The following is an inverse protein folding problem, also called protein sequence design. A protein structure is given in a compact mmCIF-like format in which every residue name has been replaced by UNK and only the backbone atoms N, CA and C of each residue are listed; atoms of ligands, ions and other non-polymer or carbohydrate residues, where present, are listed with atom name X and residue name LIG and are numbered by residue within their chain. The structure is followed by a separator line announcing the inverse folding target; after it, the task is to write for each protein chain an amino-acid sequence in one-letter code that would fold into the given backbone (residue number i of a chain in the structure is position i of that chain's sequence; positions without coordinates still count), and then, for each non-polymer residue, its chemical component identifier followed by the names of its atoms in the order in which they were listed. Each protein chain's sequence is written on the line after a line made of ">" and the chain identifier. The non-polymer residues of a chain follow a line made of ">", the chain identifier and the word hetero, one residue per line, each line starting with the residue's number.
data_IF_393194071681
#
_entry.id   IF_393194071681
#
_cell.length_a   1.000
_cell.length_b   1.000
_cell.length_c   1.000
_cell.angle_alpha   90.00
_cell.angle_beta   90.00
_cell.angle_gamma   90.00
#
_symmetry.space_group_name_H-M   'P 1'
#
loop_
_entity.id
_entity.type
_entity.pdbx_description
1 polymer ?
#
# COMPACT_ATOMS: atom_id res chain seq x y z
N UNK A 1 -3.43 16.30 -11.76
CA UNK A 1 -2.94 15.85 -10.09
C UNK A 1 -3.23 14.13 -10.07
N UNK A 2 -1.55 13.67 -9.55
CA UNK A 2 -1.69 12.26 -9.40
C UNK A 2 -3.19 12.08 -8.14
N UNK A 3 -3.52 10.79 -8.78
CA UNK A 3 -4.45 10.29 -7.61
C UNK A 3 -4.10 9.66 -6.16
N UNK A 4 -3.23 9.25 -6.26
CA UNK A 4 -1.94 8.79 -4.96
C UNK A 4 -0.57 9.18 -5.28
N UNK A 5 0.22 9.79 -4.35
CA UNK A 5 1.79 9.20 -4.51
C UNK A 5 1.97 8.28 -3.06
N UNK A 6 3.31 7.92 -3.65
CA UNK A 6 3.87 6.59 -2.89
C UNK A 6 5.30 7.24 -2.17
N UNK A 7 5.14 6.84 -0.96
CA UNK A 7 6.83 6.95 0.05
C UNK A 7 7.81 5.99 -0.90
N UNK A 8 8.68 6.33 -0.77
CA UNK A 8 9.99 5.83 -1.20
C UNK A 8 9.73 4.01 -0.66
N UNK A 9 9.24 4.07 0.35
CA UNK A 9 9.46 2.97 1.35
C UNK A 9 8.45 1.84 0.36
N UNK A 10 7.35 2.86 0.26
CA UNK A 10 6.10 2.11 -0.27
C UNK A 10 6.19 1.39 -2.31
N UNK A 11 7.17 2.42 -2.77
CA UNK A 11 7.33 2.11 -3.80
C UNK A 11 8.42 0.62 -3.61
N UNK A 12 9.45 0.85 -2.68
CA UNK A 12 10.05 -0.31 -2.62
C UNK A 12 9.53 -1.66 -2.51
N UNK A 13 8.47 -1.84 -1.33
CA UNK A 13 7.42 -2.84 -1.25
C UNK A 13 7.13 -3.29 -2.56
N UNK A 14 6.37 -2.08 -3.55
CA UNK A 14 5.77 -2.75 -5.17
C UNK A 14 6.87 -3.12 -5.85
N UNK A 15 7.85 -2.56 -5.77
CA UNK A 15 9.20 -3.36 -6.16
C UNK A 15 9.25 -4.74 -5.92
N UNK A 16 9.81 -4.87 -4.16
CA UNK A 16 9.59 -6.27 -3.63
C UNK A 16 8.77 -7.10 -4.13
N UNK A 17 7.32 -7.04 -4.14
CA UNK A 17 6.55 -7.81 -4.46
C UNK A 17 6.59 -8.26 -5.97
N UNK A 18 6.64 -7.14 -7.07
CA UNK A 18 6.75 -7.73 -8.65
C UNK A 18 8.30 -8.61 -8.57
N UNK A 19 9.30 -8.05 -8.03
CA UNK A 19 10.44 -9.04 -8.21
C UNK A 19 10.14 -11.14 -7.74
N UNK A 20 9.57 -11.41 -6.03
CA UNK A 20 8.90 -12.11 -5.53
C UNK A 20 7.97 -12.95 -6.56
N UNK A 21 7.15 -12.43 -7.26
CA UNK A 21 6.35 -13.08 -7.97
C UNK A 21 6.65 -13.25 -9.02
N UNK A 22 7.58 -12.19 -9.64
CA UNK A 22 8.59 -12.78 -11.14
C UNK A 22 8.81 -14.17 -11.24
N UNK A 23 9.70 -14.20 -9.90
CA UNK A 23 10.88 -15.05 -9.37
C UNK A 23 10.45 -16.23 -8.79
N UNK A 24 9.12 -16.57 -8.52
CA UNK A 24 8.14 -17.80 -7.91
C UNK A 24 7.25 -18.20 -8.74
N UNK A 25 6.78 -17.34 -9.38
CA UNK A 25 5.83 -18.32 -10.27
C UNK A 25 5.83 -17.59 -11.82
N UNK A 26 5.66 -16.40 -12.19
CA UNK A 26 5.82 -15.78 -13.69
C UNK A 26 5.98 -14.09 -14.08
N UNK A 27 6.39 -13.57 -14.87
CA UNK A 27 6.20 -12.30 -14.87
C UNK A 27 5.47 -11.83 -15.64
N UNK A 28 4.09 -13.07 -16.16
CA UNK A 28 2.97 -12.54 -16.14
C UNK A 28 1.92 -12.39 -15.42
N UNK A 29 2.18 -13.28 -14.52
CA UNK A 29 2.02 -13.22 -12.88
C UNK A 29 1.85 -11.80 -11.87
N UNK A 30 3.43 -11.66 -12.30
CA UNK A 30 3.44 -10.29 -11.40
C UNK A 30 2.85 -9.56 -12.49
N UNK A 31 2.92 -9.06 -13.43
CA UNK A 31 1.98 -7.98 -14.28
C UNK A 31 0.39 -7.88 -14.00
N UNK A 32 0.22 -9.32 -13.82
CA UNK A 32 -1.32 -9.06 -12.96
C UNK A 32 -1.50 -8.35 -12.00
N UNK A 33 -0.99 -8.96 -10.98
CA UNK A 33 -0.47 -8.39 -9.22
C UNK A 33 -0.28 -6.97 -9.29
N UNK A 34 0.47 -6.70 -10.41
CA UNK A 34 1.20 -5.18 -10.20
C UNK A 34 -0.70 -4.50 -10.83
N UNK A 35 -1.02 -4.88 -11.99
CA UNK A 35 -2.21 -3.99 -12.60
C UNK A 35 -3.52 -4.00 -11.15
N UNK A 36 -3.35 -4.78 -10.29
CA UNK A 36 -4.58 -5.44 -8.93
C UNK A 36 -4.05 -4.12 -8.23
N UNK A 37 -2.80 -4.10 -8.03
CA UNK A 37 -2.58 -3.18 -7.06
C UNK A 37 -2.91 -1.57 -7.52
N UNK A 38 -2.26 -1.15 -9.03
CA UNK A 38 -2.45 0.06 -9.38
C UNK A 38 -3.85 0.48 -9.49
N UNK A 39 -4.87 -0.26 -9.78
CA UNK A 39 -6.39 -0.10 -9.62
C UNK A 39 -6.60 0.06 -8.24
N UNK A 40 -6.07 -0.77 -7.34
CA UNK A 40 -6.15 -0.45 -5.52
C UNK A 40 -6.11 1.23 -5.68
N UNK A 41 -4.92 1.54 -6.03
CA UNK A 41 -4.43 2.90 -5.60
C UNK A 41 -5.26 3.83 -6.39
N UNK A 42 -5.63 3.65 -7.63
CA UNK A 42 -6.44 4.62 -8.11
C UNK A 42 -7.71 4.89 -7.60
N UNK A 43 -8.14 3.97 -6.55
CA UNK A 43 -9.40 4.27 -5.77
C UNK A 43 -9.15 4.70 -4.79
N UNK A 44 -7.99 5.10 -4.03
CA UNK A 44 -7.99 5.24 -2.88
C UNK A 44 -8.98 6.32 -2.00
N UNK A 45 -8.62 7.50 -2.52
CA UNK A 45 -9.59 8.69 -2.47
C UNK A 45 -11.21 8.49 -2.63
N UNK A 46 -11.86 7.14 -3.62
CA UNK A 46 -12.66 7.24 -3.35
C UNK A 46 -13.71 5.84 -2.71
N UNK A 47 -12.63 4.61 -2.97
CA UNK A 47 -13.20 3.67 -2.48
C UNK A 47 -13.22 2.47 -0.85
N UNK A 48 -13.93 1.95 -0.77
CA UNK A 48 -13.78 1.19 0.59
C UNK A 48 -12.49 1.14 1.43
N UNK A 49 -12.56 1.29 2.64
CA UNK A 49 -11.45 1.48 3.41
C UNK A 49 -11.96 1.11 4.80
N UNK A 50 -10.70 0.34 5.69
CA UNK A 50 -10.79 0.12 6.61
C UNK A 50 -9.95 1.62 7.65
N UNK A 51 -10.36 1.87 8.97
CA UNK A 51 -9.79 3.19 9.34
C UNK A 51 -8.74 2.96 10.98
N UNK A 52 -7.97 3.38 10.99
CA UNK A 52 -6.86 3.35 11.49
C UNK A 52 -6.58 4.61 12.69
N UNK A 53 -7.49 5.26 12.34
CA UNK A 53 -7.69 6.79 13.02
C UNK A 53 -7.08 6.84 14.68
N UNK A 54 -7.62 6.12 15.65
CA UNK A 54 -6.79 5.36 16.77
C UNK A 54 -5.49 5.16 16.99
N UNK A 55 -4.88 4.20 15.39
CA UNK A 55 -3.17 4.29 15.61
C UNK A 55 -2.45 5.64 14.94
N UNK A 56 -2.90 6.02 13.98
CA UNK A 56 -2.35 7.76 13.35
C UNK A 56 -3.61 8.16 12.62
N UNK A 57 -3.64 9.55 12.76
CA UNK A 57 -4.92 10.51 12.55
C UNK A 57 -4.83 10.16 10.63
N UNK A 58 -5.96 9.83 9.91
CA UNK A 58 -6.05 9.59 8.33
C UNK A 58 -5.46 8.27 8.12
N UNK A 59 -4.88 7.51 9.02
CA UNK A 59 -4.35 6.01 8.53
C UNK A 59 -6.18 5.38 8.09
N UNK A 60 -5.18 5.15 6.87
CA UNK A 60 -6.74 4.18 6.28
C UNK A 60 -5.93 2.70 5.93
N UNK A 61 -6.36 1.82 5.20
CA UNK A 61 -6.09 0.50 4.75
C UNK A 61 -6.96 -0.48 4.04
N UNK A 62 -6.70 -1.53 2.98
CA UNK A 62 -7.34 -2.10 2.44
C UNK A 62 -6.62 -3.40 1.80
N UNK A 63 -7.61 -4.04 1.17
CA UNK A 63 -6.70 -5.61 1.07
C UNK A 63 -6.60 -6.18 -0.69
N UNK A 64 -5.25 -6.31 -1.47
CA UNK A 64 -5.14 -6.63 -2.42
C UNK A 64 -4.87 -7.88 -2.78
N UNK A 65 -5.17 -9.26 -2.60
CA UNK A 65 -5.10 -10.37 -2.80
C UNK A 65 -4.44 -10.75 -1.40
N UNK A 66 -3.20 -11.49 -1.31
CA UNK A 66 -2.08 -11.57 0.52
C UNK A 66 -1.79 -10.09 0.77
N UNK A 67 -1.82 -8.76 0.16
CA UNK A 67 -0.99 -7.44 0.78
C UNK A 67 -2.18 -6.56 1.54
N UNK A 68 -1.85 -5.71 1.59
CA UNK A 68 -2.41 -4.83 2.71
C UNK A 68 -1.43 -3.89 2.08
N UNK A 69 -2.57 -2.76 1.81
CA UNK A 69 -2.13 -1.29 1.78
C UNK A 69 -2.34 -0.54 2.38
N UNK A 70 -1.36 0.16 2.88
CA UNK A 70 -1.58 1.84 3.95
C UNK A 70 -1.27 2.45 3.46
N UNK A 71 -2.52 3.53 3.58
CA UNK A 71 -2.19 5.56 3.25
C UNK A 71 -2.60 5.95 4.11
N UNK A 72 -2.39 7.39 4.39
CA UNK A 72 -2.82 8.68 5.07
C UNK A 72 -3.02 9.22 4.12
N UNK A 73 -4.73 9.94 4.56
CA UNK A 73 -5.63 11.12 3.81
C UNK A 73 -6.56 11.70 4.50
N UNK A 74 -6.25 13.16 4.68
CA UNK A 74 -6.92 13.71 5.45
C UNK A 74 -7.86 14.25 4.02
N UNK A 75 -8.72 15.18 5.01
CA UNK A 75 -9.97 15.82 3.93
C UNK A 75 -9.51 16.65 2.77
N UNK A 76 -9.73 16.01 1.67
CA UNK A 76 -9.65 16.81 0.24
C UNK A 76 -8.34 16.53 0.24
N UNK A 77 -7.52 15.68 0.65
CA UNK A 77 -6.06 15.83 0.13
C UNK A 77 -5.54 14.81 -0.40
N UNK A 78 -4.95 14.41 -1.56
CA UNK A 78 -3.94 13.59 -2.28
C UNK A 78 -3.81 12.10 -1.46
N UNK A 79 -4.11 11.21 -1.55
CA UNK A 79 -3.83 10.20 -0.40
C UNK A 79 -2.14 9.54 -0.76
N UNK A 80 -1.46 9.53 0.29
CA UNK A 80 -0.26 8.97 0.49
C UNK A 80 -0.01 7.15 1.03
N UNK A 81 0.65 6.68 -0.16
CA UNK A 81 0.91 5.46 0.35
C UNK A 81 2.02 5.33 0.79
N UNK A 82 2.22 4.66 2.42
CA UNK A 82 3.09 4.75 3.26
C UNK A 82 3.54 3.25 3.43
N UNK A 83 2.64 1.74 2.76
CA UNK A 83 3.21 0.71 2.96
C UNK A 83 2.68 -0.35 2.07
N UNK A 84 2.91 -1.23 1.56
CA UNK A 84 2.34 -2.50 1.08
C UNK A 84 2.83 -3.37 1.18
N UNK A 85 2.16 -4.18 2.59
CA UNK A 85 2.99 -5.31 3.84
C UNK A 85 2.09 -6.82 2.95
N UNK A 86 2.99 -7.74 3.32
CA UNK A 86 2.23 -8.94 2.81
C UNK A 86 1.63 -9.72 4.48
N UNK A 87 0.44 -10.31 4.35
CA UNK A 87 -0.40 -10.35 5.50
C UNK A 87 0.28 -11.43 6.46
N UNK A 88 1.31 -12.37 5.57
CA UNK A 88 2.25 -12.82 6.84
C UNK A 88 3.59 -12.14 7.32
N UNK A 89 3.70 -11.04 7.03
CA UNK A 89 4.59 -10.20 7.66
C UNK A 89 4.04 -9.88 9.23
N UNK A 90 5.27 -9.29 9.92
CA UNK A 90 4.53 -8.30 11.39
C UNK A 90 4.32 -7.26 10.51
N UNK A 91 2.98 -7.02 10.34
CA UNK A 91 2.46 -5.95 9.80
C UNK A 91 2.34 -4.70 10.49
N UNK A 92 2.49 -4.58 12.84
CA UNK A 92 1.96 -3.94 12.76
C UNK A 92 3.96 -3.13 13.28
N UNK A 93 4.80 -4.26 13.63
CA UNK A 93 5.94 -3.72 13.55
C UNK A 93 6.59 -2.72 12.34
N UNK A 94 6.28 -3.68 11.24
CA UNK A 94 6.50 -2.32 10.01
C UNK A 94 5.59 -1.08 9.38
N UNK A 95 4.45 -1.35 9.97
CA UNK A 95 4.14 -0.26 9.62
C UNK A 95 4.04 1.22 10.94
N UNK A 96 4.31 0.34 11.99
CA UNK A 96 4.97 1.77 12.94
C UNK A 96 6.14 2.40 12.76
N UNK A 97 7.24 1.75 11.59
CA UNK A 97 8.43 2.12 11.39
C UNK A 97 8.33 3.02 10.07
N UNK A 98 6.92 2.91 9.30
CA UNK A 98 7.16 3.08 8.14
C UNK A 98 6.17 4.75 8.28
N UNK A 99 5.11 4.63 10.07
CA UNK A 99 4.93 5.93 10.02
C UNK A 99 5.77 7.12 10.77
N UNK A 100 7.07 6.56 11.33
CA UNK A 100 8.38 7.10 12.02
C UNK A 100 8.92 7.90 10.58
N UNK A 101 8.77 6.92 9.70
CA UNK A 101 9.67 8.05 8.66
C UNK A 101 8.81 8.47 7.49
N UNK A 102 7.75 9.47 7.64
CA UNK A 102 6.95 9.82 7.13
C UNK A 102 6.77 11.22 7.94
N UNK A 103 7.17 11.17 8.97
CA UNK A 103 7.56 12.13 9.69
C UNK A 103 8.33 13.39 9.32
#
# INVERSE_FOLDING_TARGET
>A
MAAYHLTVSAEADVVGIWQYTAGTWSEAQAQIYHAELQTCFSRLAAGPFRSFEDVAPGLRSCRVGRHVVFWLAAAGEVPQVIAVLHERMDIFSRLADRLKATK
#
